data_IF_031223153429
#
_entry.id   IF_031223153429
#
_cell.length_a   1.000
_cell.length_b   1.000
_cell.length_c   1.000
_cell.angle_alpha   90.00
_cell.angle_beta   90.00
_cell.angle_gamma   90.00
#
_symmetry.space_group_name_H-M   'P 1'
#
loop_
_entity.id
_entity.type
_entity.pdbx_description
1 polymer ?
#
# COMPACT_ATOMS: atom_id res chain seq x y z
N UNK A 1 9.16 -0.09 -8.84
CA UNK A 1 10.10 -1.91 -8.14
C UNK A 1 10.27 -2.80 -8.56
N UNK A 2 9.51 -3.09 -10.03
CA UNK A 2 9.14 -4.56 -10.42
C UNK A 2 10.75 -5.00 -11.25
N UNK A 3 10.77 -3.64 -12.52
CA UNK A 3 12.02 -4.28 -13.14
C UNK A 3 13.15 -4.30 -12.21
N UNK A 4 13.20 -3.04 -10.94
CA UNK A 4 14.65 -3.06 -10.39
C UNK A 4 14.54 -4.63 -9.62
N UNK A 5 13.39 -5.09 -8.59
CA UNK A 5 13.47 -6.31 -8.03
C UNK A 5 13.83 -7.63 -8.58
N UNK A 6 13.55 -7.26 -10.38
CA UNK A 6 13.87 -8.46 -10.98
C UNK A 6 14.89 -8.54 -11.82
N UNK A 7 15.88 -7.13 -11.62
CA UNK A 7 17.19 -7.23 -12.48
C UNK A 7 18.17 -6.88 -11.32
N UNK A 8 17.48 -6.32 -10.54
CA UNK A 8 18.91 -6.28 -9.30
C UNK A 8 19.81 -7.56 -9.22
N UNK A 9 21.07 -7.47 -8.74
CA UNK A 9 21.93 -8.61 -8.23
C UNK A 9 21.24 -9.08 -6.60
N UNK A 10 21.12 -10.08 -5.97
CA UNK A 10 20.99 -10.97 -4.91
C UNK A 10 21.78 -10.03 -3.89
N UNK A 11 23.15 -9.67 -4.33
CA UNK A 11 23.60 -9.29 -3.30
C UNK A 11 23.61 -7.66 -2.87
N UNK A 12 22.17 -7.32 -3.50
CA UNK A 12 21.74 -5.80 -3.14
C UNK A 12 20.70 -6.16 -1.70
N UNK A 13 20.40 -7.12 -1.96
CA UNK A 13 19.07 -7.03 -0.93
C UNK A 13 19.47 -7.92 0.48
N UNK A 14 18.82 -7.40 1.39
CA UNK A 14 19.42 -8.09 2.48
C UNK A 14 18.92 -9.36 2.92
N UNK A 15 19.01 -10.13 3.73
CA UNK A 15 18.48 -11.77 3.55
C UNK A 15 17.06 -12.04 3.45
N UNK A 16 16.58 -12.76 2.84
CA UNK A 16 15.53 -12.99 2.52
C UNK A 16 14.54 -11.37 1.48
N UNK A 17 15.32 -10.05 1.73
CA UNK A 17 14.69 -9.36 1.05
C UNK A 17 14.38 -9.25 -0.24
N UNK A 18 14.71 -9.89 -1.45
CA UNK A 18 14.19 -10.21 -2.41
C UNK A 18 12.44 -10.72 -2.43
N UNK A 19 11.87 -11.49 -1.77
CA UNK A 19 11.17 -11.90 -1.41
C UNK A 19 10.29 -11.27 -0.66
N UNK A 20 10.81 -10.31 -0.03
CA UNK A 20 10.14 -9.22 0.63
C UNK A 20 9.61 -7.80 -0.01
N UNK A 21 10.18 -7.84 -0.83
CA UNK A 21 10.24 -6.76 -1.78
C UNK A 21 9.05 -7.53 -3.14
N UNK A 22 9.32 -8.60 -3.31
CA UNK A 22 7.97 -9.32 -4.10
C UNK A 22 6.54 -8.99 -3.37
N UNK A 23 6.54 -9.36 -2.48
CA UNK A 23 5.07 -9.29 -1.51
C UNK A 23 4.86 -7.96 -1.15
N UNK A 24 6.07 -7.10 -1.14
CA UNK A 24 5.07 -5.81 -0.71
C UNK A 24 4.95 -5.47 -2.93
N UNK A 25 5.11 -5.25 -3.70
CA UNK A 25 4.75 -5.23 -5.07
C UNK A 25 3.42 -5.66 -5.27
N UNK A 26 3.15 -7.14 -5.17
CA UNK A 26 2.00 -7.30 -5.00
C UNK A 26 0.87 -6.83 -4.36
N UNK A 27 0.91 -6.79 -2.49
CA UNK A 27 0.04 -5.73 -1.97
C UNK A 27 -0.06 -4.67 -2.87
N UNK A 28 1.14 -3.60 -3.14
CA UNK A 28 1.33 -2.28 -3.62
C UNK A 28 0.25 -2.39 -5.07
N UNK A 29 0.29 -3.15 -5.88
CA UNK A 29 -0.55 -3.58 -6.76
C UNK A 29 -2.03 -3.73 -6.98
N UNK A 30 -2.09 -4.46 -5.91
CA UNK A 30 -4.04 -4.64 -5.52
C UNK A 30 -4.05 -3.35 -5.17
N UNK A 31 -3.82 -3.01 -3.95
CA UNK A 31 -3.75 -1.14 -3.42
C UNK A 31 -4.10 -0.24 -5.01
N UNK A 32 -3.16 -0.06 -5.69
CA UNK A 32 -3.02 0.43 -7.07
C UNK A 32 -4.16 0.43 -7.96
N UNK A 33 -4.56 -0.43 -7.92
CA UNK A 33 -6.00 -1.20 -8.66
C UNK A 33 -7.40 -0.47 -7.70
N UNK A 34 -7.17 -1.03 -6.64
CA UNK A 34 -8.50 -0.18 -5.58
C UNK A 34 -8.36 0.89 -5.97
N UNK A 35 -7.21 2.08 -5.86
CA UNK A 35 -7.47 3.28 -5.85
C UNK A 35 -8.00 3.84 -7.50
N UNK A 36 -7.73 3.19 -8.53
CA UNK A 36 -7.95 3.22 -9.74
C UNK A 36 -9.39 3.35 -9.69
N UNK A 37 -9.97 2.22 -8.96
CA UNK A 37 -11.53 1.92 -9.29
C UNK A 37 -11.97 2.88 -8.43
N UNK A 38 -11.35 3.22 -7.14
CA UNK A 38 -12.25 4.37 -6.57
C UNK A 38 -12.33 5.46 -7.11
N UNK A 39 -10.93 6.24 -7.88
CA UNK A 39 -11.20 7.27 -8.70
C UNK A 39 -12.13 7.60 -9.57
N UNK A 40 -12.37 6.14 -10.39
CA UNK A 40 -13.62 6.07 -11.87
C UNK A 40 -14.78 6.19 -11.09
N UNK A 41 -15.07 5.71 -9.82
CA UNK A 41 -16.37 5.62 -9.21
C UNK A 41 -16.72 6.77 -8.44
N UNK A 42 -15.84 7.47 -8.26
CA UNK A 42 -16.22 8.72 -7.31
C UNK A 42 -16.01 9.97 -7.92
N UNK A 43 -16.51 10.25 -9.50
CA UNK A 43 -16.10 11.15 -10.27
C UNK A 43 -17.00 12.41 -10.04
N UNK A 44 -18.43 12.29 -9.48
CA UNK A 44 -19.32 13.89 -9.32
C UNK A 44 -18.83 14.10 -8.62
N UNK A 45 -18.94 13.64 -6.71
CA UNK A 45 -19.04 13.92 -5.80
C UNK A 45 -18.52 12.89 -4.78
N UNK A 46 -17.18 12.81 -4.17
CA UNK A 46 -16.82 11.70 -3.19
C UNK A 46 -17.02 12.25 -2.19
N UNK A 47 -18.16 11.42 -1.54
CA UNK A 47 -18.40 11.29 0.13
C UNK A 47 -17.20 11.46 1.00
N UNK A 48 -17.42 12.87 1.78
CA UNK A 48 -16.31 12.56 2.87
C UNK A 48 -15.33 11.75 3.24
N UNK A 49 -16.23 10.49 3.68
CA UNK A 49 -15.46 8.91 4.03
C UNK A 49 -14.73 8.60 3.01
N UNK A 50 -15.34 8.66 1.65
CA UNK A 50 -14.76 8.52 0.33
C UNK A 50 -13.43 8.78 -0.30
N UNK A 51 -13.27 9.80 0.64
CA UNK A 51 -12.21 10.90 0.31
C UNK A 51 -11.19 10.51 1.13
N UNK A 52 -11.51 10.23 2.56
CA UNK A 52 -10.48 10.37 3.86
C UNK A 52 -9.97 8.81 3.44
N UNK A 53 -11.32 7.70 3.08
CA UNK A 53 -10.34 6.64 3.09
C UNK A 53 -9.81 6.28 1.78
N UNK A 54 -9.63 7.44 0.44
CA UNK A 54 -9.08 7.08 -0.77
C UNK A 54 -7.76 7.88 -0.37
N UNK A 55 -7.12 8.89 0.68
CA UNK A 55 -6.52 9.21 0.67
C UNK A 55 -5.54 7.82 2.21
N UNK A 56 -6.38 7.73 2.97
CA UNK A 56 -5.56 6.90 3.94
C UNK A 56 -5.15 5.76 3.06
N UNK A 57 -5.94 5.03 1.93
CA UNK A 57 -4.99 4.08 1.24
C UNK A 57 -3.75 4.45 0.58
N UNK A 58 -3.71 5.03 -0.17
CA UNK A 58 -2.79 5.52 -0.34
C UNK A 58 -2.18 5.88 -0.05
N UNK A 59 -2.15 6.66 1.37
CA UNK A 59 -0.67 7.04 2.42
C UNK A 59 -0.58 5.65 3.07
N UNK A 60 -1.67 4.79 3.16
CA UNK A 60 -1.40 3.21 4.18
C UNK A 60 -0.67 2.59 2.69
N UNK A 61 -0.60 2.78 1.51
CA UNK A 61 0.38 1.47 0.82
C UNK A 61 1.60 2.25 0.99
N UNK A 62 1.94 3.29 0.48
CA UNK A 62 3.02 4.05 0.82
C UNK A 62 4.01 3.85 2.00
N UNK A 63 3.17 3.94 3.21
CA UNK A 63 3.99 3.62 3.95
C UNK A 63 4.36 2.29 4.53
N UNK A 64 3.31 1.58 4.28
CA UNK A 64 3.35 0.05 4.17
C UNK A 64 4.49 -0.86 2.82
N UNK A 65 4.50 -0.78 2.27
CA UNK A 65 5.45 -1.07 0.75
C UNK A 65 6.68 -0.33 0.84
N UNK A 66 6.83 0.98 1.45
CA UNK A 66 7.97 1.88 1.51
C UNK A 66 8.22 1.23 2.50
N UNK A 67 8.09 0.96 3.88
CA UNK A 67 8.68 0.06 5.07
C UNK A 67 9.57 -1.13 4.53
N UNK A 68 8.56 -2.05 3.76
CA UNK A 68 9.23 -3.25 3.60
C UNK A 68 10.22 -3.13 2.58
N UNK A 69 10.07 -2.43 1.55
CA UNK A 69 11.71 -2.54 0.74
C UNK A 69 12.50 -1.69 1.53
N UNK A 70 12.26 -0.65 1.98
CA UNK A 70 13.44 -0.36 3.32
C UNK A 70 14.25 -1.61 3.95
N UNK A 71 13.10 -2.25 4.08
CA UNK A 71 13.68 -3.69 4.96
C UNK A 71 14.41 -4.64 4.12
N UNK A 72 13.61 -4.59 2.73
CA UNK A 72 14.51 -5.77 1.72
C UNK A 72 15.55 -4.91 1.16
N UNK A 73 15.88 -3.70 1.04
CA UNK A 73 17.11 -2.74 0.33
C UNK A 73 18.10 -3.33 1.46
N UNK A 74 17.70 -2.63 2.26
CA UNK A 74 18.57 -2.13 4.14
C UNK A 74 19.16 -3.53 4.68
N UNK A 75 18.41 -4.44 4.63
CA UNK A 75 18.41 -5.37 5.69
C UNK A 75 18.26 -5.21 6.88
N UNK A 76 18.02 -4.09 7.05
CA UNK A 76 17.26 -3.24 8.49
C UNK A 76 16.23 -3.06 8.69
N UNK A 77 15.84 -3.74 9.79
CA UNK A 77 14.22 -3.83 10.09
C UNK A 77 13.75 -2.51 10.56
N UNK A 78 12.52 -1.63 9.46
CA UNK A 78 11.84 -0.78 10.04
C UNK A 78 10.93 -0.67 10.74
N UNK A 79 10.56 -1.05 11.90
CA UNK A 79 9.69 -1.85 12.92
C UNK A 79 8.51 -1.44 12.89
N UNK A 80 8.44 -0.03 12.84
CA UNK A 80 7.00 0.66 13.18
C UNK A 80 6.50 1.00 11.91
N UNK A 81 7.02 0.96 10.78
CA UNK A 81 6.92 1.92 9.50
C UNK A 81 5.93 1.24 8.62
N UNK A 82 6.20 -0.01 8.95
CA UNK A 82 4.97 -1.14 8.15
C UNK A 82 3.82 -1.53 8.66
N UNK A 83 4.11 -2.06 10.35
CA UNK A 83 2.81 -2.22 10.85
C UNK A 83 1.61 -0.53 10.96
N UNK A 84 2.35 0.45 11.14
CA UNK A 84 2.02 1.64 10.88
C UNK A 84 0.66 2.11 9.75
N UNK A 85 1.73 1.60 8.30
CA UNK A 85 0.82 1.65 6.96
C UNK A 85 0.10 0.70 7.32
N UNK A 86 -0.05 -0.28 7.58
CA UNK A 86 -1.08 -1.92 7.68
C UNK A 86 -2.18 -1.06 8.56
N UNK A 87 -2.33 -0.60 9.95
CA UNK A 87 -3.30 0.36 10.25
C UNK A 87 -3.87 1.08 9.67
N UNK A 88 -3.30 1.56 8.98
CA UNK A 88 -3.97 2.81 7.96
C UNK A 88 -4.85 1.70 7.02
N UNK A 89 -4.05 1.27 6.61
CA UNK A 89 -4.72 0.29 5.30
C UNK A 89 -6.10 -0.28 5.91
N UNK A 90 -6.40 -1.15 7.10
CA UNK A 90 -7.58 -1.37 7.20
C UNK A 90 -8.37 -0.57 7.59
N UNK A 91 -8.22 0.40 8.47
CA UNK A 91 -8.93 2.08 8.93
C UNK A 91 -9.50 2.64 7.73
N UNK A 92 -8.56 2.84 6.50
CA UNK A 92 -9.21 2.82 5.07
C UNK A 92 -9.81 2.41 4.59
N UNK A 93 -10.22 1.20 4.57
CA UNK A 93 -10.67 -0.34 3.60
C UNK A 93 -12.26 -0.21 4.55
N UNK A 94 -12.01 -0.12 6.17
CA UNK A 94 -13.11 0.18 6.60
C UNK A 94 -13.87 1.84 6.16
N UNK A 95 -13.49 2.74 6.57
CA UNK A 95 -13.96 3.99 5.86
C UNK A 95 -14.49 4.18 4.32
N UNK A 96 -14.13 3.26 3.28
CA UNK A 96 -14.36 2.79 2.00
C UNK A 96 -15.82 1.77 2.26
N UNK A 97 -15.84 1.03 3.12
CA UNK A 97 -16.89 0.23 2.82
C UNK A 97 -17.99 1.00 3.51
N UNK A 98 -17.58 1.65 4.59
CA UNK A 98 -18.95 2.56 5.12
C UNK A 98 -19.39 3.21 4.42
N UNK A 99 -18.09 4.10 4.06
CA UNK A 99 -18.96 5.81 2.74
C UNK A 99 -19.75 5.06 1.64
N UNK A 100 -19.33 3.74 1.19
CA UNK A 100 -20.25 2.77 -0.01
C UNK A 100 -21.45 2.57 0.86
N UNK A 101 -21.62 1.64 1.81
CA UNK A 101 -22.75 1.97 2.55
C UNK A 101 -23.50 2.74 2.64
N UNK A 102 -23.47 3.76 2.95
CA UNK A 102 -24.13 4.90 3.64
C UNK A 102 -24.46 5.81 1.93
N UNK A 103 -23.84 5.34 0.72
CA UNK A 103 -23.99 5.73 -0.29
C UNK A 103 -25.27 5.37 -1.25
N UNK A 104 -25.32 3.98 -1.00
CA UNK A 104 -26.58 3.32 -1.48
C UNK A 104 -27.78 3.46 -0.15
#
# INVERSE_FOLDING_TARGET
MGALTAHMPDANFGAGGRAMAHGAMEMQMWHALALIVLGLTTHQKPGRLLAIGGCGLLLGTVLFCGGVYYTAFSGHHAAHVAPTGGSILILSWLCLAVGWAFRA
#
